data_IF_953478499224
#
_entry.id   IF_953478499224
#
_cell.length_a   1.000
_cell.length_b   1.000
_cell.length_c   1.000
_cell.angle_alpha   90.00
_cell.angle_beta   90.00
_cell.angle_gamma   90.00
#
_symmetry.space_group_name_H-M   'P 1'
#
loop_
_entity.id
_entity.type
_entity.pdbx_description
1 polymer ?
#
# COMPACT_ATOMS: atom_id res chain seq x y z
N UNK A 1 8.08 -11.77 -9.23
CA UNK A 1 8.14 -10.24 -8.79
C UNK A 1 9.01 -9.44 -9.76
N UNK A 2 8.45 -8.13 -10.40
CA UNK A 2 9.50 -7.56 -11.75
C UNK A 2 10.44 -6.44 -11.02
N UNK A 3 11.68 -6.55 -10.74
CA UNK A 3 12.77 -6.19 -10.62
C UNK A 3 12.95 -4.85 -10.92
N UNK A 4 12.61 -4.81 -12.46
CA UNK A 4 12.18 -3.45 -12.42
C UNK A 4 11.57 -2.53 -12.43
N UNK A 5 10.49 -3.06 -12.34
CA UNK A 5 9.45 -2.38 -11.52
C UNK A 5 9.89 -1.94 -9.91
N UNK A 6 10.32 -2.78 -9.06
CA UNK A 6 11.16 -2.23 -8.01
C UNK A 6 11.75 -1.20 -8.01
N UNK A 7 12.93 -0.82 -8.92
CA UNK A 7 13.63 0.20 -9.29
C UNK A 7 12.91 1.23 -9.56
N UNK A 8 11.85 1.27 -10.36
CA UNK A 8 10.78 2.12 -10.46
C UNK A 8 10.60 3.03 -9.89
N UNK A 9 9.84 2.10 -8.97
CA UNK A 9 9.00 2.83 -7.72
C UNK A 9 9.89 3.34 -7.03
N UNK A 10 11.46 2.70 -6.67
CA UNK A 10 12.13 3.29 -5.42
C UNK A 10 12.58 4.65 -6.20
N UNK A 11 13.12 4.83 -7.42
CA UNK A 11 13.22 6.26 -8.19
C UNK A 11 12.40 7.21 -7.88
N UNK A 12 10.55 7.22 -8.13
CA UNK A 12 9.75 7.65 -7.57
C UNK A 12 9.60 8.07 -6.67
N UNK A 13 9.89 7.16 -5.60
CA UNK A 13 10.20 7.26 -4.01
C UNK A 13 10.97 8.50 -3.74
N UNK A 14 12.54 8.52 -4.39
CA UNK A 14 13.14 9.10 -4.24
C UNK A 14 12.53 11.04 -4.88
N UNK A 15 12.61 11.04 -5.61
CA UNK A 15 11.45 11.78 -6.52
C UNK A 15 10.77 12.43 -5.58
N UNK A 16 9.88 11.78 -4.49
CA UNK A 16 8.67 12.45 -3.80
C UNK A 16 9.17 12.88 -2.72
N UNK A 17 10.52 12.74 -2.26
CA UNK A 17 11.52 13.53 -0.85
C UNK A 17 12.25 14.39 -1.49
N UNK A 18 12.14 14.82 -2.86
CA UNK A 18 13.05 16.16 -3.75
C UNK A 18 12.12 17.82 -3.25
N UNK A 19 13.82 18.36 -3.23
CA UNK A 19 12.67 19.71 -2.95
C UNK A 19 11.67 20.61 -3.88
N UNK A 20 12.32 19.95 -5.23
CA UNK A 20 11.45 20.39 -6.42
C UNK A 20 10.42 20.03 -6.36
N UNK A 21 9.02 21.18 -6.52
CA UNK A 21 7.90 20.81 -6.11
C UNK A 21 7.19 20.40 -7.57
N UNK A 22 7.49 20.49 -8.52
CA UNK A 22 7.00 19.50 -9.66
C UNK A 22 7.54 18.65 -9.88
N UNK A 23 9.02 17.95 -9.62
CA UNK A 23 9.06 16.59 -9.30
C UNK A 23 8.46 15.74 -8.12
N UNK A 24 8.00 16.37 -7.11
CA UNK A 24 7.16 15.92 -6.16
C UNK A 24 5.99 15.35 -6.30
N UNK A 25 5.05 16.24 -7.35
CA UNK A 25 3.64 16.16 -7.70
C UNK A 25 4.19 14.86 -8.72
N UNK A 26 4.38 14.70 -9.67
CA UNK A 26 5.10 14.18 -11.15
C UNK A 26 5.13 12.74 -10.24
N UNK A 27 5.93 12.21 -9.40
CA UNK A 27 6.25 11.34 -8.52
C UNK A 27 4.72 10.89 -7.68
N UNK A 28 3.84 11.81 -7.30
CA UNK A 28 2.70 11.50 -6.40
C UNK A 28 1.95 11.32 -7.39
N UNK A 29 1.63 11.46 -9.10
CA UNK A 29 0.71 10.90 -9.83
C UNK A 29 1.06 9.41 -10.27
N UNK A 30 2.46 9.35 -10.55
CA UNK A 30 2.88 8.54 -10.32
C UNK A 30 2.45 7.50 -9.92
N UNK A 31 2.40 7.20 -8.64
CA UNK A 31 2.31 6.72 -7.44
C UNK A 31 0.74 6.30 -7.27
N UNK A 32 -0.31 7.40 -7.77
CA UNK A 32 -1.96 7.22 -7.64
C UNK A 32 -1.90 6.31 -9.16
N UNK A 33 -1.30 6.09 -10.15
CA UNK A 33 -1.34 5.92 -11.22
C UNK A 33 -1.02 3.93 -10.96
N UNK A 34 -0.45 3.76 -10.46
CA UNK A 34 0.27 2.44 -10.72
C UNK A 34 -0.33 1.62 -8.95
N UNK A 35 -1.43 2.54 -8.25
CA UNK A 35 -1.41 2.25 -7.16
C UNK A 35 -2.33 0.94 -7.19
N UNK A 36 -3.01 0.81 -8.16
CA UNK A 36 -4.10 -0.26 -8.86
C UNK A 36 -3.67 -1.55 -9.25
N UNK A 37 -2.16 -1.51 -9.20
CA UNK A 37 -1.74 -2.75 -10.58
C UNK A 37 -1.53 -3.95 -8.72
N UNK A 38 -2.02 -5.02 -9.01
CA UNK A 38 -1.37 -6.04 -8.28
C UNK A 38 -0.28 -6.47 -8.23
N UNK A 39 0.42 -6.53 -6.80
CA UNK A 39 1.55 -6.60 -5.69
C UNK A 39 2.13 -5.15 -5.89
N UNK A 40 1.97 -4.56 -5.97
CA UNK A 40 2.09 -2.74 -5.56
C UNK A 40 2.59 -3.04 -4.16
N UNK A 41 1.33 -3.25 -3.11
CA UNK A 41 1.98 -3.32 -1.57
C UNK A 41 2.85 -4.25 -1.77
N UNK A 42 3.56 -5.16 -2.08
CA UNK A 42 4.59 -6.49 -1.92
C UNK A 42 6.18 -5.77 -2.20
N UNK A 43 5.99 -4.64 -3.71
CA UNK A 43 6.91 -3.92 -3.87
C UNK A 43 7.53 -2.80 -3.34
N UNK A 44 6.49 -2.68 -2.32
CA UNK A 44 6.73 -1.57 -0.99
C UNK A 44 6.84 -1.86 0.09
N UNK A 45 7.02 -3.37 0.25
CA UNK A 45 7.20 -4.15 1.61
C UNK A 45 9.22 -4.22 1.12
N UNK A 46 9.34 -5.11 -0.20
CA UNK A 46 10.66 -5.30 -0.34
C UNK A 46 11.76 -4.13 -0.23
N UNK A 47 11.27 -2.84 -0.73
CA UNK A 47 11.81 -1.21 -0.49
C UNK A 47 12.20 -1.20 0.95
N UNK A 48 11.15 -1.10 1.40
CA UNK A 48 11.10 -1.20 2.83
C UNK A 48 12.09 -1.84 3.72
N UNK A 49 12.17 -3.05 3.50
CA UNK A 49 12.94 -3.89 4.11
C UNK A 49 14.65 -3.86 3.54
N UNK A 50 14.86 -3.34 2.52
CA UNK A 50 16.23 -3.05 1.82
C UNK A 50 17.07 -2.10 2.38
N UNK A 51 18.30 -2.65 3.40
CA UNK A 51 18.55 -1.51 3.61
C UNK A 51 19.75 -0.75 3.36
N UNK A 52 19.99 -0.86 2.03
CA UNK A 52 20.80 -0.56 0.85
C UNK A 52 19.82 1.15 0.26
N UNK A 53 18.52 0.78 0.45
CA UNK A 53 18.03 2.43 -0.03
C UNK A 53 18.09 3.03 1.33
N UNK A 54 17.82 4.63 0.97
CA UNK A 54 18.35 5.54 1.66
C UNK A 54 16.54 5.55 2.62
N UNK A 55 16.99 6.18 3.64
CA UNK A 55 16.56 6.24 4.95
C UNK A 55 14.99 6.88 4.84
N UNK A 56 14.96 8.28 4.16
CA UNK A 56 14.21 8.97 3.41
C UNK A 56 12.96 8.50 2.38
N UNK A 57 14.35 7.48 1.71
CA UNK A 57 12.70 7.16 0.72
C UNK A 57 12.54 5.42 1.73
N UNK A 58 12.97 4.93 2.68
CA UNK A 58 12.39 3.87 2.83
C UNK A 58 10.90 4.51 4.12
N UNK A 59 11.28 5.11 4.43
CA UNK A 59 9.95 5.87 5.17
C UNK A 59 8.84 6.64 4.42
N UNK A 60 9.04 7.21 3.30
CA UNK A 60 8.13 7.61 2.10
C UNK A 60 7.43 5.84 1.47
N UNK A 61 8.03 4.95 1.42
CA UNK A 61 7.89 3.67 1.07
C UNK A 61 6.90 3.33 2.15
N UNK A 62 7.11 3.28 3.43
CA UNK A 62 6.33 2.77 4.43
C UNK A 62 4.90 3.91 4.64
N UNK A 63 5.00 5.05 4.57
CA UNK A 63 4.11 6.15 4.58
C UNK A 63 3.45 5.85 3.31
N UNK A 64 3.46 5.58 2.20
CA UNK A 64 3.00 5.19 1.23
C UNK A 64 1.91 3.90 1.08
N UNK A 65 2.61 2.54 1.84
CA UNK A 65 2.13 1.48 2.03
C UNK A 65 0.76 1.83 2.63
N UNK A 66 1.23 2.33 4.01
CA UNK A 66 0.23 2.74 5.20
C UNK A 66 -0.87 3.45 4.40
N UNK A 67 -0.60 4.40 4.00
CA UNK A 67 -1.61 5.06 3.07
C UNK A 67 -2.97 3.95 1.89
N UNK A 68 -2.15 3.05 1.88
CA UNK A 68 -2.27 2.07 0.27
C UNK A 68 -3.60 1.07 1.46
N UNK A 69 -3.05 0.72 2.71
CA UNK A 69 -3.50 -0.23 3.01
C UNK A 69 -4.86 0.45 3.72
N UNK A 70 -4.89 1.59 4.33
CA UNK A 70 -6.00 2.32 4.85
C UNK A 70 -7.13 2.80 3.67
N UNK A 71 -6.81 2.92 2.69
CA UNK A 71 -7.89 3.25 1.56
C UNK A 71 -8.73 2.43 0.46
N UNK A 72 -7.66 0.57 0.60
CA UNK A 72 -7.94 -0.44 -0.13
C UNK A 72 -8.53 -1.38 0.95
N UNK A 73 -7.85 -1.26 2.37
CA UNK A 73 -8.48 -2.25 3.13
C UNK A 73 -10.19 -2.08 3.45
N UNK A 74 -10.88 -2.90 2.58
CA UNK A 74 -12.66 -3.04 2.96
C UNK A 74 -12.03 -4.04 3.98
N UNK A 75 -12.76 -3.22 5.30
CA UNK A 75 -13.24 -4.33 6.53
C UNK A 75 -14.89 -4.57 6.33
N UNK A 76 -14.87 -5.49 5.69
CA UNK A 76 -16.02 -6.55 5.44
C UNK A 76 -17.11 -6.26 6.53
N UNK A 77 -17.76 -5.70 6.92
CA UNK A 77 -18.76 -5.18 7.94
C UNK A 77 -20.08 -5.73 7.63
N UNK A 78 -20.00 -6.88 7.35
CA UNK A 78 -21.16 -7.93 6.24
C UNK A 78 -21.35 -9.03 7.13
N UNK A 79 -20.98 -8.89 8.41
CA UNK A 79 -21.92 -10.13 8.98
C UNK A 79 -22.38 -9.65 10.16
N UNK A 80 -23.96 -9.24 10.58
CA UNK A 80 -24.75 -9.02 11.64
C UNK A 80 -25.94 -8.31 10.94
N UNK A 81 -26.64 -9.09 10.49
CA UNK A 81 -28.20 -8.86 10.41
C UNK A 81 -29.23 -9.81 10.01
N UNK A 82 -29.20 -10.88 10.92
CA UNK A 82 -30.51 -11.83 10.49
C UNK A 82 -30.14 -12.63 9.47
N UNK A 83 -29.44 -13.89 9.73
CA UNK A 83 -30.06 -15.38 9.36
C UNK A 83 -29.03 -16.47 9.58
N UNK A 84 -29.43 -17.01 10.90
CA UNK A 84 -29.35 -18.02 11.36
C UNK A 84 -30.55 -19.04 12.31
N UNK A 85 -30.72 -19.48 11.49
CA UNK A 85 -32.39 -20.38 12.26
C UNK A 85 -31.75 -21.60 13.26
N UNK A 86 -30.49 -22.02 13.31
CA UNK A 86 -29.91 -23.04 14.26
C UNK A 86 -29.03 -23.35 15.53
N UNK A 87 -29.40 -21.83 16.22
CA UNK A 87 -28.80 -20.92 17.33
C UNK A 87 -29.69 -21.66 18.61
N UNK A 88 -31.02 -22.47 18.38
CA UNK A 88 -32.30 -22.14 19.13
C UNK A 88 -32.41 -23.55 20.23
N UNK A 89 -31.15 -24.65 19.50
CA UNK A 89 -31.95 -26.00 19.93
C UNK A 89 -30.51 -26.77 21.10
N UNK A 90 -29.80 -26.05 21.89
CA UNK A 90 -29.09 -26.19 23.12
C UNK A 90 -29.73 -25.46 24.49
N UNK A 91 -30.69 -25.74 24.91
CA UNK A 91 -30.87 -25.28 26.09
C UNK A 91 -32.58 -25.78 26.75
N UNK A 92 -32.47 -27.08 26.54
CA UNK A 92 -33.42 -27.47 27.73
C UNK A 92 -33.01 -29.00 27.64
#
# INVERSE_FOLDING_TARGET
MDPSFINELTNCLQHTVSPERETRRSAEAYLKAVELRPSYCLCLLHILQDPNVPSPTRIAAAITLKNFIKNHWQVVSTICSCDYPWVVFVTT
#
